data_IF_241491020162
#
_entry.id   IF_241491020162
#
_cell.length_a   1.000
_cell.length_b   1.000
_cell.length_c   1.000
_cell.angle_alpha   90.00
_cell.angle_beta   90.00
_cell.angle_gamma   90.00
#
_symmetry.space_group_name_H-M   'P 1'
#
loop_
_entity.id
_entity.type
_entity.pdbx_description
1 polymer ?
#
# COMPACT_ATOMS: atom_id res chain seq x y z
N UNK A 1 -31.37 13.85 -17.53
CA UNK A 1 -31.01 12.52 -18.37
C UNK A 1 -29.45 12.67 -18.31
N UNK A 2 -28.75 14.13 -18.67
CA UNK A 2 -27.39 13.87 -18.79
C UNK A 2 -26.64 13.67 -17.65
N UNK A 3 -27.04 13.30 -16.25
CA UNK A 3 -26.07 13.23 -15.10
C UNK A 3 -26.63 12.10 -14.28
N UNK A 4 -27.05 11.39 -14.96
CA UNK A 4 -27.18 9.68 -14.75
C UNK A 4 -26.49 9.04 -15.73
N UNK A 5 -25.88 9.01 -16.73
CA UNK A 5 -24.64 8.79 -17.61
C UNK A 5 -23.50 8.74 -17.11
N UNK A 6 -23.24 9.68 -16.77
CA UNK A 6 -21.72 9.69 -16.00
C UNK A 6 -21.67 9.16 -15.05
N UNK A 7 -22.35 8.95 -13.83
CA UNK A 7 -22.25 7.86 -12.72
C UNK A 7 -22.25 7.14 -13.17
N UNK A 8 -23.07 6.14 -14.21
CA UNK A 8 -22.74 5.06 -14.68
C UNK A 8 -21.54 4.13 -14.96
N UNK A 9 -20.74 5.57 -16.24
CA UNK A 9 -19.36 5.13 -16.55
C UNK A 9 -18.42 5.08 -15.43
N UNK A 10 -18.44 5.75 -14.30
CA UNK A 10 -17.73 5.68 -13.90
C UNK A 10 -17.82 4.61 -12.59
N UNK A 11 -18.74 3.57 -12.44
CA UNK A 11 -18.98 2.87 -11.82
C UNK A 11 -18.86 1.37 -13.00
N UNK A 12 -18.86 1.63 -13.91
CA UNK A 12 -18.14 0.49 -15.02
C UNK A 12 -16.74 0.67 -14.58
N UNK A 13 -15.98 1.77 -14.74
CA UNK A 13 -14.30 2.13 -14.53
C UNK A 13 -13.77 1.03 -13.35
N UNK A 14 -14.81 1.32 -12.35
CA UNK A 14 -14.59 1.31 -10.92
C UNK A 14 -14.31 -0.87 -11.31
N UNK A 15 -15.11 -1.02 -11.99
CA UNK A 15 -15.32 -2.97 -11.95
C UNK A 15 -14.51 -3.44 -12.68
N UNK A 16 -14.01 -2.67 -14.15
CA UNK A 16 -13.44 -3.26 -15.02
C UNK A 16 -11.97 -2.91 -14.81
N UNK A 17 -11.39 -2.79 -13.75
CA UNK A 17 -9.98 -2.02 -13.32
C UNK A 17 -10.05 -4.01 -12.25
N UNK A 18 -10.81 -4.09 -11.43
CA UNK A 18 -10.64 -5.47 -10.90
C UNK A 18 -10.47 -7.00 -11.39
N UNK A 19 -11.10 -6.93 -13.04
CA UNK A 19 -11.26 -7.78 -13.67
C UNK A 19 -9.50 -8.05 -14.24
N UNK A 20 -9.05 -7.38 -14.92
CA UNK A 20 -7.85 -6.98 -15.34
C UNK A 20 -6.60 -7.82 -14.51
N UNK A 21 -7.11 -7.55 -13.19
CA UNK A 21 -6.31 -7.88 -12.48
C UNK A 21 -5.64 -9.60 -12.19
N UNK A 22 -7.11 -10.13 -12.46
CA UNK A 22 -7.38 -11.74 -12.19
C UNK A 22 -6.73 -12.73 -13.24
N UNK A 23 -6.91 -12.07 -14.19
CA UNK A 23 -6.66 -12.23 -15.54
C UNK A 23 -4.74 -12.21 -15.86
N UNK A 24 -4.04 -11.27 -14.96
CA UNK A 24 -2.22 -11.66 -15.37
C UNK A 24 -1.88 -12.36 -13.90
N UNK A 25 -2.58 -12.79 -12.86
CA UNK A 25 -1.94 -13.78 -12.01
C UNK A 25 -2.48 -14.96 -12.18
N UNK A 26 -3.22 -15.28 -12.72
CA UNK A 26 -2.72 -16.99 -13.07
C UNK A 26 -1.86 -17.49 -14.20
N UNK A 27 -0.62 -18.01 -13.21
CA UNK A 27 0.21 -19.51 -13.29
C UNK A 27 -0.26 -20.40 -13.46
N UNK A 28 0.08 -21.51 -13.76
CA UNK A 28 0.02 -22.75 -13.39
C UNK A 28 0.31 -23.14 -12.26
N UNK A 29 1.36 -22.27 -11.37
CA UNK A 29 2.33 -22.25 -9.80
C UNK A 29 1.09 -21.63 -9.17
N UNK A 30 -0.16 -20.93 -9.25
CA UNK A 30 -1.05 -20.30 -8.17
C UNK A 30 -2.62 -20.91 -9.22
N UNK A 31 -3.25 -21.41 -7.73
CA UNK A 31 -4.98 -21.84 -8.85
C UNK A 31 -5.86 -21.37 -7.00
N UNK A 32 -6.98 -21.30 -7.40
CA UNK A 32 -7.77 -21.19 -6.43
C UNK A 32 -8.23 -22.68 -5.67
N UNK A 33 -8.15 -21.92 -3.96
CA UNK A 33 -8.50 -23.78 -2.99
C UNK A 33 -9.78 -23.25 -2.74
N UNK A 34 -10.19 -21.66 -2.98
CA UNK A 34 -12.25 -21.78 -2.51
C UNK A 34 -12.35 -20.60 -3.78
N UNK A 35 -13.75 -20.62 -4.42
CA UNK A 35 -14.38 -19.74 -5.29
C UNK A 35 -15.82 -19.66 -4.77
N UNK A 36 -16.28 -18.36 -4.98
CA UNK A 36 -17.67 -18.76 -4.64
C UNK A 36 -18.37 -17.02 -4.40
N UNK A 37 -19.09 -17.13 -5.82
CA UNK A 37 -19.02 -15.57 -5.77
C UNK A 37 -21.76 -15.62 -6.11
N UNK A 38 -21.90 -14.39 -5.76
CA UNK A 38 -22.99 -13.78 -6.20
C UNK A 38 -23.71 -13.19 -5.65
N UNK A 39 -25.20 -12.88 -5.27
CA UNK A 39 -25.81 -12.20 -4.17
C UNK A 39 -26.75 -13.20 -3.45
N UNK A 40 -26.54 -11.70 -2.27
CA UNK A 40 -27.10 -12.63 -1.22
C UNK A 40 -28.49 -11.79 -0.55
N UNK A 41 -29.54 -12.25 0.05
CA UNK A 41 -30.48 -11.05 0.31
C UNK A 41 -30.33 -11.48 2.25
N UNK A 42 -30.49 -10.33 2.60
CA UNK A 42 -30.42 -10.29 4.27
C UNK A 42 -31.40 -10.39 5.20
N UNK A 43 -32.04 -10.73 6.36
CA UNK A 43 -33.05 -10.98 6.93
C UNK A 43 -33.92 -9.63 6.66
N UNK A 44 -33.83 -8.77 6.16
CA UNK A 44 -34.75 -7.61 6.14
C UNK A 44 -34.61 -7.00 4.66
N UNK A 45 -34.53 -7.65 4.04
CA UNK A 45 -34.26 -7.86 2.51
C UNK A 45 -33.40 -7.00 1.41
N UNK A 46 -32.18 -6.59 2.32
CA UNK A 46 -31.49 -5.77 1.41
C UNK A 46 -30.30 -6.82 0.51
N UNK A 47 -29.91 -6.18 -0.28
CA UNK A 47 -29.33 -7.22 -1.32
C UNK A 47 -27.62 -6.62 -1.20
N UNK A 48 -27.35 -7.30 -1.39
CA UNK A 48 -25.58 -7.30 -1.35
C UNK A 48 -24.87 -8.36 -2.23
N UNK A 49 -23.67 -8.12 -2.48
CA UNK A 49 -22.78 -9.03 -3.54
C UNK A 49 -21.96 -9.82 -2.65
N UNK A 50 -21.60 -11.04 -2.54
CA UNK A 50 -19.92 -11.42 -2.06
C UNK A 50 -19.53 -12.48 -3.01
N UNK A 51 -18.04 -12.03 -2.65
CA UNK A 51 -16.89 -12.62 -3.53
C UNK A 51 -15.78 -12.81 -2.77
N UNK A 52 -15.80 -14.22 -3.04
CA UNK A 52 -14.47 -15.18 -2.16
C UNK A 52 -13.70 -15.70 -3.01
N UNK A 53 -12.33 -15.41 -3.20
CA UNK A 53 -11.60 -15.97 -3.71
C UNK A 53 -10.59 -16.12 -3.07
N UNK A 54 -10.12 -17.59 -2.57
CA UNK A 54 -9.13 -18.39 -2.22
C UNK A 54 -7.75 -18.29 -2.73
N UNK A 55 -6.35 -18.18 -2.72
CA UNK A 55 -5.49 -18.86 -3.31
C UNK A 55 -4.98 -20.14 -3.26
N UNK A 56 -4.43 -21.39 -3.69
CA UNK A 56 -3.28 -21.93 -3.67
C UNK A 56 -2.21 -22.15 -4.27
N UNK A 57 -0.80 -22.49 -3.74
CA UNK A 57 0.44 -22.86 -4.61
C UNK A 57 0.04 -24.09 -5.12
N UNK A 58 -0.13 -24.09 -6.51
CA UNK A 58 -0.06 -25.39 -6.81
C UNK A 58 1.06 -26.44 -6.89
N UNK A 59 2.07 -26.05 -6.22
CA UNK A 59 3.15 -27.15 -5.93
C UNK A 59 3.00 -28.29 -5.06
N UNK A 60 3.52 -29.41 -4.98
CA UNK A 60 3.49 -30.38 -3.63
C UNK A 60 4.55 -30.39 -3.22
N UNK A 61 5.04 -29.23 -2.12
CA UNK A 61 6.57 -29.52 -1.55
C UNK A 61 5.92 -29.06 0.07
N UNK A 62 6.50 -29.36 1.00
CA UNK A 62 5.92 -29.32 2.46
C UNK A 62 5.81 -27.77 2.17
N UNK A 63 6.94 -26.83 2.16
CA UNK A 63 6.95 -24.87 2.63
C UNK A 63 5.11 -24.60 1.90
N UNK A 64 4.98 -25.20 0.77
CA UNK A 64 4.04 -24.99 -0.41
C UNK A 64 2.63 -25.82 0.38
N UNK A 65 2.74 -26.69 1.09
CA UNK A 65 1.54 -27.20 1.81
C UNK A 65 1.55 -26.68 3.23
N UNK A 66 2.50 -26.14 4.01
CA UNK A 66 2.44 -25.48 4.80
C UNK A 66 1.93 -23.85 4.58
N UNK A 67 2.33 -23.00 3.54
CA UNK A 67 1.19 -21.75 3.37
C UNK A 67 0.10 -22.41 2.82
N UNK A 68 -0.53 -23.34 2.00
CA UNK A 68 -1.80 -23.43 1.60
C UNK A 68 -2.70 -23.65 3.33
N UNK A 69 -2.26 -24.85 3.81
CA UNK A 69 -2.95 -25.21 5.21
C UNK A 69 -3.02 -23.28 6.21
N UNK A 70 -2.09 -22.61 6.16
CA UNK A 70 -2.58 -21.01 7.09
C UNK A 70 -3.48 -20.60 6.39
N UNK A 71 -3.44 -20.45 4.61
CA UNK A 71 -4.53 -19.95 4.00
C UNK A 71 -5.93 -20.26 3.92
N UNK A 72 -5.49 -21.73 3.59
CA UNK A 72 -7.45 -22.72 4.55
C UNK A 72 -8.06 -22.01 5.20
N UNK A 73 -7.03 -22.60 6.73
CA UNK A 73 -7.07 -22.45 8.57
C UNK A 73 -7.95 -21.27 8.39
N UNK A 74 -7.25 -19.84 7.60
CA UNK A 74 -7.93 -18.56 8.53
C UNK A 74 -8.51 -18.01 6.97
N UNK A 75 -8.70 -17.81 5.77
CA UNK A 75 -9.21 -17.66 4.28
C UNK A 75 -10.47 -18.38 3.90
N UNK A 76 -10.08 -19.96 3.55
CA UNK A 76 -11.18 -20.50 2.78
C UNK A 76 -12.32 -20.83 3.83
N UNK A 77 -11.58 -21.20 5.37
CA UNK A 77 -12.39 -21.40 6.66
C UNK A 77 -13.88 -20.24 7.23
N UNK A 78 -12.96 -18.90 6.79
CA UNK A 78 -14.35 -17.93 6.68
C UNK A 78 -15.11 -17.48 5.42
N UNK A 79 -14.37 -17.53 4.53
CA UNK A 79 -15.49 -18.10 3.22
C UNK A 79 -16.88 -18.76 3.76
N UNK A 80 -16.09 -19.82 3.82
CA UNK A 80 -16.72 -21.40 4.06
C UNK A 80 -18.08 -20.42 5.40
N UNK A 81 -17.98 -20.11 6.26
CA UNK A 81 -18.58 -19.42 7.87
C UNK A 81 -19.74 -18.53 6.77
N UNK A 82 -18.71 -17.26 6.25
CA UNK A 82 -19.72 -16.24 6.18
C UNK A 82 -20.42 -17.18 4.83
N UNK A 83 -20.19 -17.78 4.39
CA UNK A 83 -21.33 -18.33 2.72
C UNK A 83 -22.19 -19.17 4.11
N UNK A 84 -22.10 -19.93 4.66
CA UNK A 84 -22.92 -20.63 5.50
C UNK A 84 -24.14 -19.64 5.93
N UNK A 85 -23.64 -18.87 6.90
CA UNK A 85 -24.53 -17.09 7.61
C UNK A 85 -25.42 -16.93 6.32
N UNK A 86 -25.07 -16.63 5.31
CA UNK A 86 -25.55 -15.95 4.07
C UNK A 86 -26.67 -16.71 3.73
N UNK A 87 -26.79 -18.52 3.54
CA UNK A 87 -27.80 -19.09 2.99
C UNK A 87 -28.66 -19.82 4.43
N UNK A 88 -28.46 -18.82 5.45
CA UNK A 88 -29.51 -18.96 6.77
C UNK A 88 -30.28 -17.70 6.45
N UNK A 89 -30.00 -16.84 5.82
CA UNK A 89 -30.60 -15.26 5.70
C UNK A 89 -30.01 -14.60 7.08
N UNK A 90 -29.02 -14.82 8.04
CA UNK A 90 -27.55 -14.06 8.56
C UNK A 90 -27.45 -12.98 8.39
N UNK A 91 -26.99 -12.52 9.40
CA UNK A 91 -26.20 -11.01 8.95
C UNK A 91 -24.33 -11.61 8.73
N UNK A 92 -23.82 -11.07 7.41
CA UNK A 92 -22.61 -11.15 7.07
C UNK A 92 -21.98 -10.40 8.00
N UNK A 93 -20.64 -10.03 7.74
CA UNK A 93 -19.29 -8.81 8.12
C UNK A 93 -18.64 -8.75 7.08
N UNK A 94 -18.11 -10.59 6.49
CA UNK A 94 -17.41 -10.21 5.56
C UNK A 94 -17.54 -10.81 4.36
N UNK A 95 -17.94 -9.88 3.19
CA UNK A 95 -18.72 -10.37 1.71
C UNK A 95 -17.07 -10.05 0.94
N UNK A 96 -16.17 -9.57 0.96
CA UNK A 96 -14.90 -9.81 0.18
C UNK A 96 -14.02 -10.51 0.61
N UNK A 97 -13.08 -11.75 0.15
CA UNK A 97 -12.06 -11.99 0.45
C UNK A 97 -11.50 -12.18 -1.04
N UNK A 98 -10.14 -11.78 -1.77
CA UNK A 98 -9.69 -11.32 -2.75
C UNK A 98 -7.87 -11.61 -2.09
N UNK A 99 -7.37 -11.81 -3.68
CA UNK A 99 -6.02 -11.82 -3.71
C UNK A 99 -5.25 -11.63 -5.27
N UNK A 100 -3.66 -10.84 -5.02
CA UNK A 100 -2.92 -10.74 -6.01
C UNK A 100 -1.79 -11.95 -6.08
N UNK A 101 -1.55 -11.81 -6.91
CA UNK A 101 0.06 -12.66 -7.36
C UNK A 101 0.76 -11.93 -7.98
N UNK A 102 2.31 -11.59 -7.21
CA UNK A 102 3.53 -10.89 -7.90
C UNK A 102 4.14 -11.84 -8.62
N UNK A 103 4.90 -11.50 -9.74
CA UNK A 103 5.82 -12.42 -10.09
C UNK A 103 7.23 -11.92 -10.41
N UNK A 104 7.93 -12.15 -9.56
CA UNK A 104 9.68 -11.20 -9.57
C UNK A 104 10.27 -12.89 -10.40
N UNK A 105 10.55 -13.32 -11.57
CA UNK A 105 11.46 -14.39 -11.80
C UNK A 105 10.70 -15.65 -12.25
N UNK A 106 10.86 -16.70 -11.44
CA UNK A 106 10.58 -17.62 -10.49
C UNK A 106 9.78 -17.71 -9.02
N UNK A 107 9.94 -16.45 -8.50
CA UNK A 107 9.28 -15.92 -6.90
C UNK A 107 7.80 -15.62 -7.10
N UNK A 108 7.04 -15.99 -6.22
CA UNK A 108 5.66 -16.03 -6.38
C UNK A 108 5.13 -15.19 -5.13
N UNK A 109 4.60 -13.89 -5.11
CA UNK A 109 4.17 -13.56 -3.65
C UNK A 109 2.62 -13.12 -3.65
N UNK A 110 1.89 -14.02 -2.75
CA UNK A 110 0.52 -13.72 -2.51
C UNK A 110 0.22 -13.20 -1.68
N UNK A 111 -0.64 -11.41 -2.14
CA UNK A 111 -1.43 -10.46 -1.42
C UNK A 111 -2.60 -11.32 -0.99
N UNK A 112 -3.06 -11.42 0.17
CA UNK A 112 -4.44 -11.84 0.82
C UNK A 112 -5.13 -10.64 1.24
N UNK A 113 -6.47 -10.50 1.24
CA UNK A 113 -7.13 -9.62 1.93
C UNK A 113 -8.38 -9.46 1.99
N UNK A 114 -8.97 -9.43 3.14
CA UNK A 114 -10.43 -9.90 3.67
C UNK A 114 -11.07 -8.27 4.17
N UNK A 115 -12.20 -8.19 3.98
CA UNK A 115 -13.07 -7.69 4.65
C UNK A 115 -13.33 -7.65 5.87
N UNK A 116 -12.91 -6.71 7.08
CA UNK A 116 -13.57 -6.84 8.20
C UNK A 116 -14.55 -6.07 9.00
N UNK A 117 -15.40 -6.35 10.13
CA UNK A 117 -16.54 -5.21 10.36
C UNK A 117 -15.60 -3.88 10.68
N UNK A 118 -16.35 -2.50 10.74
CA UNK A 118 -15.81 -1.43 10.82
C UNK A 118 -15.06 -0.71 9.32
N UNK A 119 -15.50 -1.19 8.19
CA UNK A 119 -14.79 -1.20 7.40
C UNK A 119 -12.85 -1.36 7.04
N UNK A 120 -12.69 -2.28 7.98
CA UNK A 120 -11.07 -2.61 8.48
C UNK A 120 -10.74 -3.26 7.01
N UNK A 121 -9.97 -3.59 6.70
CA UNK A 121 -9.08 -4.70 5.42
C UNK A 121 -8.02 -5.88 6.52
N UNK A 122 -8.15 -7.09 6.97
CA UNK A 122 -7.53 -8.06 6.79
C UNK A 122 -6.65 -8.20 5.92
N UNK A 123 -4.96 -8.00 5.90
CA UNK A 123 -4.23 -8.59 4.80
C UNK A 123 -3.49 -9.62 5.36
N UNK A 124 -2.55 -10.71 4.64
CA UNK A 124 -1.32 -11.47 4.32
C UNK A 124 -0.49 -11.50 3.43
N UNK A 125 0.55 -11.67 3.42
CA UNK A 125 1.16 -11.75 1.98
C UNK A 125 2.09 -12.99 2.55
N UNK A 126 2.36 -14.14 2.05
CA UNK A 126 3.05 -15.23 1.09
C UNK A 126 4.26 -14.91 0.14
N UNK A 127 5.48 -15.29 0.47
CA UNK A 127 6.31 -15.07 -0.69
C UNK A 127 6.42 -17.04 -0.65
N UNK A 128 6.82 -17.78 -1.98
CA UNK A 128 7.34 -18.63 -2.30
C UNK A 128 8.01 -18.54 -3.69
N UNK A 129 9.52 -19.51 -3.26
CA UNK A 129 9.93 -19.77 -4.49
C UNK A 129 9.60 -21.17 -5.60
N UNK A 130 9.24 -20.76 -6.66
CA UNK A 130 8.70 -21.89 -7.83
C UNK A 130 10.03 -22.79 -8.25
N UNK A 131 11.54 -22.36 -8.26
CA UNK A 131 12.27 -23.16 -8.62
C UNK A 131 12.99 -24.30 -7.01
N UNK A 132 13.50 -23.64 -6.17
CA UNK A 132 13.78 -24.47 -4.96
C UNK A 132 12.52 -25.16 -4.18
N UNK A 133 11.47 -24.97 -4.47
CA UNK A 133 10.32 -25.24 -3.77
C UNK A 133 10.30 -24.82 -2.24
N UNK A 134 11.00 -23.65 -1.67
CA UNK A 134 10.53 -22.68 -0.42
C UNK A 134 9.60 -21.49 -0.17
N UNK A 135 9.63 -21.53 0.81
CA UNK A 135 8.86 -20.55 1.24
C UNK A 135 9.95 -19.66 1.56
N UNK A 136 9.62 -18.20 0.64
CA UNK A 136 10.49 -17.02 0.82
C UNK A 136 10.01 -15.90 2.97
N UNK A 137 11.07 -16.27 3.23
CA UNK A 137 10.98 -15.32 4.74
C UNK A 137 11.60 -13.92 4.32
N UNK A 138 11.15 -13.22 4.68
CA UNK A 138 11.29 -11.74 5.43
C UNK A 138 13.22 -11.12 4.90
N UNK A 139 13.73 -12.33 6.05
CA UNK A 139 14.99 -12.17 5.71
C UNK A 139 15.68 -12.66 4.55
N UNK A 140 15.24 -13.66 3.60
CA UNK A 140 15.65 -13.84 2.45
C UNK A 140 15.37 -12.56 1.41
N UNK A 141 14.12 -11.88 1.69
CA UNK A 141 13.69 -10.82 1.05
C UNK A 141 15.15 -10.18 1.21
N UNK A 142 15.15 -9.51 2.16
CA UNK A 142 15.78 -7.92 2.34
C UNK A 142 17.40 -8.78 2.39
N UNK A 143 18.14 -9.82 2.41
CA UNK A 143 19.63 -10.50 2.19
C UNK A 143 19.54 -10.30 0.57
N UNK A 144 18.30 -10.72 -0.60
CA UNK A 144 18.23 -10.69 -1.86
C UNK A 144 18.24 -9.26 -2.39
N UNK A 145 18.09 -8.62 -1.33
CA UNK A 145 18.20 -6.97 -2.06
C UNK A 145 19.23 -6.05 -1.80
N UNK A 146 20.27 -6.51 -0.72
CA UNK A 146 21.18 -6.02 0.10
C UNK A 146 20.57 -5.39 1.39
N UNK A 147 19.71 -4.93 1.52
CA UNK A 147 19.42 -4.57 2.57
C UNK A 147 19.85 -5.20 4.08
N UNK A 148 20.05 -4.29 5.50
CA UNK A 148 20.13 -4.92 6.63
C UNK A 148 19.25 -4.70 7.42
N UNK A 149 18.56 -5.20 8.05
CA UNK A 149 17.24 -5.35 9.00
C UNK A 149 17.29 -4.30 9.49
N UNK A 150 18.35 -3.72 10.53
CA UNK A 150 18.23 -2.32 10.77
C UNK A 150 18.19 -1.22 10.33
N UNK A 151 18.38 -0.82 9.35
CA UNK A 151 17.71 -0.02 8.04
C UNK A 151 16.35 -0.35 7.64
N UNK A 152 16.29 -1.46 7.32
CA UNK A 152 14.81 -1.71 6.75
C UNK A 152 13.77 -1.43 7.94
N UNK A 153 14.10 -1.45 9.44
CA UNK A 153 13.22 -1.48 10.23
C UNK A 153 13.21 0.42 10.76
N UNK A 154 14.18 1.17 10.46
CA UNK A 154 14.42 2.56 10.70
C UNK A 154 13.27 3.03 9.88
N UNK A 155 13.61 2.67 8.32
CA UNK A 155 12.91 3.34 7.47
C UNK A 155 11.33 2.95 7.61
N UNK A 156 11.12 1.82 7.74
CA UNK A 156 9.46 1.30 8.42
C UNK A 156 9.00 1.74 9.27
N UNK A 157 9.78 2.55 10.36
CA UNK A 157 8.93 3.16 11.14
C UNK A 157 9.09 4.61 10.76
N UNK A 158 9.78 5.37 10.08
CA UNK A 158 9.76 6.39 9.52
C UNK A 158 8.46 6.93 7.96
N UNK A 159 8.01 5.61 7.85
CA UNK A 159 6.80 5.45 6.97
C UNK A 159 5.73 5.06 7.55
N UNK A 160 5.72 4.53 8.66
CA UNK A 160 4.53 4.20 9.84
C UNK A 160 4.22 5.27 10.49
N UNK A 161 5.35 5.88 10.88
CA UNK A 161 5.23 7.55 11.50
C UNK A 161 4.67 8.22 10.63
N UNK A 162 4.81 8.82 9.60
CA UNK A 162 4.20 9.52 8.36
C UNK A 162 2.84 9.18 8.36
N UNK A 163 2.90 8.03 7.96
CA UNK A 163 1.47 7.23 7.90
C UNK A 163 0.37 7.43 9.29
N UNK A 164 0.75 7.27 10.25
CA UNK A 164 0.23 7.83 11.43
C UNK A 164 -0.11 9.34 11.88
N UNK A 165 0.53 9.83 10.92
CA UNK A 165 0.32 11.88 11.08
C UNK A 165 -0.98 11.84 9.70
N UNK A 166 -0.67 11.24 8.53
CA UNK A 166 -1.37 11.28 7.66
C UNK A 166 -3.29 10.83 8.36
N UNK A 167 -3.02 9.98 8.55
CA UNK A 167 -4.44 8.81 8.88
C UNK A 167 -4.81 9.95 10.28
N UNK A 168 -4.29 10.79 11.20
CA UNK A 168 -4.70 11.26 12.23
C UNK A 168 -4.49 12.84 12.06
N UNK A 169 -5.26 13.21 10.69
CA UNK A 169 -4.37 14.21 10.37
C UNK A 169 -5.88 15.51 10.80
N UNK A 170 -7.07 14.80 10.78
CA UNK A 170 -8.04 15.58 11.03
C UNK A 170 -8.98 15.25 12.34
N UNK A 171 -8.12 14.73 13.45
CA UNK A 171 -8.41 14.90 14.80
C UNK A 171 -7.52 16.11 15.49
N UNK A 172 -8.37 17.23 16.04
CA UNK A 172 -8.01 18.15 16.52
C UNK A 172 -6.98 18.09 17.84
N UNK A 173 -5.95 18.28 17.63
CA UNK A 173 -4.90 17.98 19.01
C UNK A 173 -5.29 18.76 20.21
N UNK A 174 -5.95 19.22 20.06
CA UNK A 174 -6.33 19.77 21.21
C UNK A 174 -7.69 19.24 22.00
N UNK A 175 -8.08 19.00 21.14
CA UNK A 175 -9.23 17.57 21.55
C UNK A 175 -8.39 15.80 22.52
N UNK A 176 -7.28 16.04 22.08
CA UNK A 176 -6.21 14.96 22.97
C UNK A 176 -5.70 15.29 23.84
N UNK A 177 -5.25 14.54 24.74
CA UNK A 177 -4.28 15.10 26.14
C UNK A 177 -3.31 15.01 25.12
N UNK A 178 -2.05 15.52 25.12
CA UNK A 178 -0.89 15.22 24.31
C UNK A 178 -0.14 13.79 24.68
N UNK A 179 -0.09 13.69 25.94
CA UNK A 179 -0.05 12.25 25.97
C UNK A 179 -0.33 11.30 25.82
N UNK A 180 -1.83 11.44 25.09
CA UNK A 180 -2.59 10.32 24.67
C UNK A 180 -1.81 10.23 23.31
N UNK A 181 -1.67 11.05 21.82
CA UNK A 181 -1.25 10.99 21.32
C UNK A 181 0.26 10.56 20.89
N UNK A 182 0.96 11.03 22.02
CA UNK A 182 2.62 10.61 21.45
C UNK A 182 2.82 8.87 21.93
N UNK A 183 1.56 8.34 23.07
CA UNK A 183 1.28 7.11 23.56
C UNK A 183 0.95 6.07 22.29
N UNK A 184 0.26 6.71 21.34
CA UNK A 184 -0.41 6.24 20.60
C UNK A 184 1.03 6.03 19.49
N UNK A 185 0.96 7.25 18.80
CA UNK A 185 2.45 6.92 18.11
C UNK A 185 3.43 5.75 19.02
N UNK A 186 4.05 6.16 19.78
CA UNK A 186 4.91 5.00 20.63
C UNK A 186 4.30 3.75 20.04
N UNK A 187 3.39 3.26 20.53
CA UNK A 187 2.93 1.96 20.23
C UNK A 187 2.72 1.85 18.61
N UNK A 188 2.48 2.57 18.07
CA UNK A 188 2.39 2.47 16.42
C UNK A 188 3.93 1.70 16.31
N UNK A 189 5.11 2.93 16.21
CA UNK A 189 6.37 2.72 16.08
C UNK A 189 6.94 1.16 17.10
N UNK A 190 6.25 1.09 18.06
CA UNK A 190 6.72 -0.25 18.45
C UNK A 190 6.04 -1.83 17.96
N UNK A 191 4.65 -1.59 16.69
CA UNK A 191 4.86 -2.55 16.30
C UNK A 191 5.21 -2.76 14.95
N UNK A 192 5.60 -2.01 14.70
CA UNK A 192 6.90 -2.00 13.68
C UNK A 192 8.07 -3.46 14.12
N UNK A 193 7.99 -4.39 13.40
CA UNK A 193 9.00 -5.48 13.35
C UNK A 193 9.61 -6.31 12.72
N UNK A 194 10.17 -6.71 12.79
CA UNK A 194 10.57 -8.27 11.48
C UNK A 194 9.81 -9.27 11.17
N UNK A 195 8.53 -9.50 12.17
CA UNK A 195 7.76 -10.41 12.36
C UNK A 195 6.65 -9.97 11.30
N UNK A 196 6.49 -8.66 10.90
CA UNK A 196 5.14 -8.26 9.95
C UNK A 196 5.88 -8.72 8.83
N UNK A 197 4.45 -9.48 7.98
CA UNK A 197 4.51 -9.90 6.38
C UNK A 197 4.93 -8.98 5.89
N UNK A 198 6.07 -9.23 4.66
CA UNK A 198 6.50 -8.47 3.54
C UNK A 198 6.34 -9.19 2.26
N UNK A 199 6.50 -9.00 1.43
CA UNK A 199 6.18 -9.26 -0.42
C UNK A 199 7.15 -7.63 -1.35
N UNK A 200 7.31 -8.66 -2.12
CA UNK A 200 7.41 -7.84 -3.72
C UNK A 200 6.40 -7.46 -4.55
N UNK A 201 5.73 -6.49 -4.78
CA UNK A 201 4.35 -6.07 -5.50
C UNK A 201 5.14 -5.99 -6.71
N UNK A 202 3.89 -5.44 -7.60
CA UNK A 202 4.30 -5.54 -9.07
C UNK A 202 4.94 -4.69 -9.45
N UNK A 203 5.41 -3.36 -8.87
CA UNK A 203 6.87 -2.98 -9.34
C UNK A 203 8.32 -3.18 -8.99
N UNK A 204 8.21 -4.38 -8.36
CA UNK A 204 9.73 -4.97 -7.30
C UNK A 204 9.69 -4.41 -6.33
N UNK A 205 8.74 -3.51 -5.68
CA UNK A 205 8.92 -2.43 -4.60
C UNK A 205 8.48 -3.80 -3.20
N UNK A 206 9.38 -3.69 -2.28
CA UNK A 206 9.13 -4.07 -1.36
C UNK A 206 7.87 -3.47 0.09
N UNK A 207 6.91 -4.23 -0.06
CA UNK A 207 5.73 -4.17 0.49
C UNK A 207 5.63 -4.64 1.93
N UNK A 208 5.36 -3.92 2.55
CA UNK A 208 5.15 -4.90 3.94
C UNK A 208 3.97 -4.15 4.66
N UNK A 209 3.21 -5.07 5.47
CA UNK A 209 1.58 -4.88 6.35
C UNK A 209 2.04 -4.65 7.28
N UNK A 210 2.47 -2.61 7.35
CA UNK A 210 2.02 -2.44 8.66
C UNK A 210 0.92 -1.74 9.54
N UNK A 211 1.28 -2.27 10.85
CA UNK A 211 -0.12 -1.52 11.69
C UNK A 211 -0.22 -0.32 12.57
N UNK A 212 -1.17 0.61 11.79
CA UNK A 212 -1.09 1.82 12.14
C UNK A 212 -2.08 2.59 12.75
N UNK A 213 -1.54 2.99 14.28
CA UNK A 213 -2.87 3.40 15.40
C UNK A 213 -3.63 4.50 14.87
N UNK A 214 -5.17 4.09 15.19
CA UNK A 214 -5.63 5.75 14.71
C UNK A 214 -6.96 6.01 15.86
N UNK A 215 -6.88 7.37 16.13
CA UNK A 215 -8.00 7.83 17.45
C UNK A 215 -9.16 7.25 17.01
N UNK A 216 -9.43 7.17 15.63
CA UNK A 216 -11.10 6.83 15.14
C UNK A 216 -11.48 5.45 14.71
N UNK A 217 -12.78 4.96 15.08
CA UNK A 217 -12.89 3.99 14.80
C UNK A 217 -12.16 2.73 15.41
N UNK A 218 -12.05 1.45 14.71
CA UNK A 218 -11.48 0.17 15.31
C UNK A 218 -9.70 0.58 16.22
N UNK A 219 -9.47 2.03 15.94
CA UNK A 219 -8.41 1.91 16.76
C UNK A 219 -6.82 1.56 16.59
N UNK A 220 -6.64 0.47 15.17
CA UNK A 220 -5.78 0.00 14.71
C UNK A 220 -5.94 -0.70 13.23
N UNK A 221 -5.04 -0.34 12.24
CA UNK A 221 -5.37 -0.77 10.97
C UNK A 221 -4.12 -1.19 10.20
N UNK A 222 -4.04 -1.89 9.57
CA UNK A 222 -3.44 -2.69 8.49
C UNK A 222 -3.20 -1.45 7.41
N UNK A 223 -1.77 -1.84 6.78
CA UNK A 223 -2.01 -0.99 5.93
C UNK A 223 -0.69 -1.10 5.11
N UNK A 224 -0.61 -1.54 3.75
CA UNK A 224 0.54 -1.62 3.14
C UNK A 224 1.63 -0.24 2.86
N UNK A 225 2.71 -0.42 3.42
CA UNK A 225 3.97 0.38 3.27
C UNK A 225 5.06 0.05 2.39
N UNK A 226 5.47 0.57 1.62
CA UNK A 226 6.70 0.95 1.23
C UNK A 226 7.55 1.30 1.84
N UNK A 227 8.79 1.07 2.47
CA UNK A 227 9.67 1.27 3.79
C UNK A 227 10.15 2.36 3.17
N UNK A 228 11.03 2.14 1.51
CA UNK A 228 11.65 2.80 1.33
C UNK A 228 11.39 4.01 0.52
N UNK A 229 9.96 4.19 0.32
CA UNK A 229 9.21 4.98 -0.73
C UNK A 229 8.91 6.28 0.11
N UNK A 230 9.48 7.40 -0.44
CA UNK A 230 9.20 9.17 0.76
C UNK A 230 8.11 9.93 -0.67
N UNK A 231 6.98 10.71 0.09
CA UNK A 231 6.44 11.74 -0.60
C UNK A 231 7.33 12.64 -1.27
N UNK A 232 6.97 13.95 -2.54
CA UNK A 232 7.60 14.85 -2.79
C UNK A 232 6.46 16.07 -2.66
N UNK A 233 6.56 16.61 -1.50
CA UNK A 233 5.46 17.65 -1.35
C UNK A 233 6.01 19.12 -2.57
N UNK A 234 5.49 19.33 -2.92
CA UNK A 234 5.59 20.45 -3.88
C UNK A 234 4.77 22.04 -2.84
N UNK A 235 5.54 22.90 -2.39
CA UNK A 235 5.00 24.00 -1.71
C UNK A 235 5.33 25.55 -2.27
N UNK A 236 5.21 26.53 -2.29
CA UNK A 236 5.17 27.60 -2.54
C UNK A 236 4.88 27.75 -4.54
N UNK A 237 5.50 28.18 -4.91
CA UNK A 237 5.19 28.62 -6.56
C UNK A 237 5.31 27.47 -7.29
N UNK A 238 4.45 26.25 -6.82
CA UNK A 238 4.40 25.19 -7.85
C UNK A 238 4.15 25.01 -8.66
N UNK A 239 3.04 26.06 -9.33
CA UNK A 239 2.90 26.53 -11.14
C UNK A 239 3.89 26.68 -11.84
N UNK A 240 5.18 26.80 -11.09
CA UNK A 240 6.27 26.98 -11.57
C UNK A 240 7.36 25.83 -12.28
N UNK A 241 6.95 24.57 -11.11
CA UNK A 241 7.10 23.34 -11.69
C UNK A 241 6.55 22.70 -13.66
N UNK A 242 7.16 22.04 -14.09
CA UNK A 242 6.58 21.39 -15.59
C UNK A 242 6.20 20.13 -15.20
N UNK A 243 7.45 19.01 -13.98
CA UNK A 243 7.46 17.99 -13.73
C UNK A 243 8.45 17.77 -12.40
N UNK A 244 7.54 17.06 -11.77
CA UNK A 244 8.49 16.47 -10.76
C UNK A 244 7.63 15.37 -10.09
N UNK A 245 8.42 13.85 -9.88
CA UNK A 245 7.70 12.90 -9.15
C UNK A 245 7.03 13.24 -7.78
N UNK A 246 6.32 12.23 -7.51
CA UNK A 246 5.09 12.62 -5.93
C UNK A 246 5.67 11.64 -4.97
N UNK A 247 6.44 10.71 -5.78
CA UNK A 247 7.40 9.81 -4.74
C UNK A 247 8.90 9.39 -5.12
N UNK A 248 9.61 8.85 -4.43
CA UNK A 248 10.83 8.88 -5.18
C UNK A 248 11.60 7.39 -3.77
N UNK A 249 12.33 6.56 -3.83
CA UNK A 249 13.16 5.68 -3.20
C UNK A 249 14.32 6.72 -2.55
N UNK A 250 14.49 6.35 -1.38
CA UNK A 250 16.05 6.24 -0.31
C UNK A 250 16.93 6.35 -1.26
N UNK A 251 17.51 7.21 -1.70
CA UNK A 251 19.34 7.59 -2.39
C UNK A 251 18.52 7.37 -4.43
N UNK A 252 17.58 7.62 -4.05
CA UNK A 252 17.23 7.87 -5.93
C UNK A 252 17.42 9.28 -6.05
N UNK A 253 18.29 9.47 -7.55
CA UNK A 253 18.23 11.07 -8.10
C UNK A 253 16.53 11.37 -8.36
N UNK A 254 16.34 12.42 -8.06
CA UNK A 254 14.95 12.60 -8.72
C UNK A 254 15.04 14.16 -9.25
N UNK A 255 14.41 14.55 -10.29
CA UNK A 255 14.71 15.53 -11.55
C UNK A 255 13.36 15.78 -11.41
N UNK A 256 13.37 17.49 -10.80
CA UNK A 256 12.46 18.66 -11.09
C UNK A 256 12.68 19.35 -12.50
N UNK A 257 11.90 19.18 -13.21
CA UNK A 257 11.82 20.12 -14.25
C UNK A 257 10.84 21.80 -14.14
N UNK A 258 11.23 22.39 -14.72
CA UNK A 258 10.24 24.25 -14.12
C UNK A 258 10.31 24.69 -16.12
N UNK A 259 9.08 25.38 -15.34
CA UNK A 259 9.19 26.36 -16.80
C UNK A 259 10.39 27.12 -17.36
N UNK A 260 10.49 27.41 -18.13
CA UNK A 260 11.32 28.70 -18.23
C UNK A 260 10.90 29.88 -18.76
N UNK A 261 11.57 30.90 -17.65
CA UNK A 261 10.93 31.95 -17.14
C UNK A 261 11.78 32.68 -17.70
N UNK A 262 11.92 33.83 -18.99
CA UNK A 262 12.37 34.78 -19.56
C UNK A 262 12.79 36.12 -18.13
N UNK A 263 12.22 36.18 -17.60
CA UNK A 263 12.31 37.45 -16.78
C UNK A 263 12.58 37.27 -15.00
N UNK A 264 13.18 36.63 -14.94
CA UNK A 264 13.78 35.60 -13.53
C UNK A 264 14.20 34.84 -13.78
N UNK A 265 14.76 34.43 -12.57
CA UNK A 265 15.56 33.25 -11.72
C UNK A 265 14.78 32.53 -11.07
N UNK A 266 14.98 30.99 -10.98
CA UNK A 266 14.15 30.23 -9.80
C UNK A 266 14.97 29.56 -8.70
N UNK A 267 14.85 29.85 -7.45
CA UNK A 267 15.29 29.07 -6.68
C UNK A 267 14.17 26.97 -5.99
N UNK A 268 15.42 26.40 -5.93
CA UNK A 268 14.66 25.28 -5.51
C UNK A 268 15.18 25.21 -4.65
N UNK A 269 14.16 24.91 -2.97
CA UNK A 269 14.93 24.07 -1.96
C UNK A 269 14.02 22.66 -1.34
N UNK A 270 14.97 21.69 -1.08
CA UNK A 270 14.58 20.16 -0.97
C UNK A 270 14.87 20.39 0.51
N UNK A 271 13.42 19.78 1.29
CA UNK A 271 14.38 19.75 2.89
C UNK A 271 14.80 18.70 2.87
N UNK A 272 15.61 18.50 3.50
CA UNK A 272 16.92 18.02 4.31
C UNK A 272 17.83 17.16 2.74
N UNK A 273 17.56 17.49 1.85
CA UNK A 273 18.49 17.61 0.45
C UNK A 273 19.49 18.55 -0.25
N UNK A 274 20.41 18.71 -0.38
CA UNK A 274 21.53 19.16 -1.32
C UNK A 274 20.81 19.37 -2.73
N UNK A 275 20.23 20.31 -3.38
CA UNK A 275 19.57 20.44 -4.64
C UNK A 275 20.71 20.56 -5.67
N UNK A 276 21.10 20.41 -6.78
CA UNK A 276 22.10 20.49 -7.93
C UNK A 276 21.13 21.09 -8.87
N UNK A 277 21.58 22.38 -9.73
CA UNK A 277 21.06 23.11 -10.50
C UNK A 277 22.27 22.12 -12.10
N UNK A 278 21.39 21.63 -12.52
CA UNK A 278 21.76 21.34 -14.10
C UNK A 278 21.78 22.19 -14.96
N UNK A 279 20.77 22.72 -15.01
CA UNK A 279 20.98 23.97 -16.10
C UNK A 279 19.74 24.62 -15.60
N UNK A 280 18.98 25.75 -16.89
CA UNK A 280 17.74 26.58 -16.51
C UNK A 280 16.76 26.18 -16.25
N UNK A 281 16.09 24.88 -16.13
CA UNK A 281 15.03 24.18 -16.00
C UNK A 281 15.09 22.93 -15.14
N UNK A 282 16.41 22.59 -14.77
CA UNK A 282 16.12 21.28 -15.05
C UNK A 282 17.12 21.41 -13.41
N UNK A 283 16.68 20.77 -12.45
CA UNK A 283 17.22 20.63 -10.58
C UNK A 283 17.49 19.08 -10.35
N UNK A 284 17.88 18.48 -9.76
CA UNK A 284 18.48 17.42 -9.01
C UNK A 284 18.55 17.20 -7.27
N UNK A 285 18.14 16.30 -6.85
CA UNK A 285 18.74 15.88 -5.74
C UNK A 285 18.43 14.32 -5.48
N UNK A 286 18.71 13.64 -5.01
CA UNK A 286 19.26 12.71 -3.89
C UNK A 286 18.16 12.67 -2.83
N UNK A 287 16.61 11.66 -3.05
CA UNK A 287 16.02 11.50 -1.73
C UNK A 287 16.89 11.13 -0.46
N UNK A 288 16.66 11.63 0.30
CA UNK A 288 17.05 10.97 1.79
C UNK A 288 15.99 10.23 2.58
N UNK A 289 16.14 9.37 3.32
CA UNK A 289 14.98 8.95 3.79
C UNK A 289 14.02 9.46 4.50
N UNK A 290 13.41 10.04 4.24
CA UNK A 290 12.03 10.62 4.92
C UNK A 290 11.72 11.37 3.56
N UNK A 291 10.48 11.93 4.08
CA UNK A 291 9.34 12.94 3.06
C UNK A 291 10.15 14.01 2.57
N UNK A 292 9.71 14.79 1.59
CA UNK A 292 10.77 15.83 1.40
C UNK A 292 9.52 17.32 1.10
N UNK A 293 9.87 18.32 1.58
CA UNK A 293 8.90 19.18 0.75
C UNK A 293 10.11 20.41 -0.28
N UNK A 294 9.49 20.13 -1.69
CA UNK A 294 10.38 20.59 -2.16
C UNK A 294 10.00 22.30 -2.21
N UNK A 295 10.33 23.05 -2.76
CA UNK A 295 9.94 24.74 -2.28
C UNK A 295 10.48 25.07 -3.30
N UNK A 296 9.80 25.71 -4.10
CA UNK A 296 10.08 26.68 -5.28
C UNK A 296 9.80 28.24 -4.67
N UNK A 297 10.88 29.38 -5.50
CA UNK A 297 10.23 30.42 -4.99
C UNK A 297 10.62 31.00 -6.52
N UNK A 298 10.18 32.62 -7.14
CA UNK A 298 10.72 33.49 -8.38
C UNK A 298 11.48 34.39 -7.79
N UNK A 299 12.49 34.24 -8.02
CA UNK A 299 13.08 35.74 -7.84
C UNK A 299 13.46 36.48 -9.58
N UNK A 300 12.61 37.39 -9.28
CA UNK A 300 12.35 38.25 -10.37
C UNK A 300 13.60 39.50 -10.59
N UNK A 301 14.03 39.70 -11.70
CA UNK A 301 15.10 40.68 -11.86
C UNK A 301 14.73 41.90 -11.80
N UNK A 302 15.24 42.56 -10.42
CA UNK A 302 14.54 43.63 -9.70
C UNK A 302 15.25 44.53 -10.59
N UNK A 303 14.54 45.13 -11.70
CA UNK A 303 14.87 46.45 -12.03
C UNK A 303 14.94 47.40 -11.13
N UNK A 304 16.21 47.71 -10.56
CA UNK A 304 16.72 49.17 -9.84
C UNK A 304 16.65 49.99 -10.43
#
# INVERSE_FOLDING_TARGET
MKKIISAVFILCLLSTGFIRCYAESLREEVSELYNAEGIYTDSIGNQGRYSYHVPKISADTPDAREINDEIAKKYAKLAEEQFHLMKKGLSVWCWNIGWQAFWHDNQVFLLLRANEPNDLIEYAAYGYDCDTGERITNKMILQQHGIREEEYLENLKEAAKALFVKMNSGIPKDKLEESSYDELLNRTLQWQTMDQPMYMDQDGELTTIAEIGVFAGAGRYKQLVRAFEHNINLVGDSNLIESCPKTARTGETVTILTYDITDGDKVIEVSGADVVRVNRIEYQFVMPPHDVDVKVKFIGNGLA
#
